data_IF_239501315769
#
_entry.id   IF_239501315769
#
_cell.length_a   1.000
_cell.length_b   1.000
_cell.length_c   1.000
_cell.angle_alpha   90.00
_cell.angle_beta   90.00
_cell.angle_gamma   90.00
#
_symmetry.space_group_name_H-M   'P 1'
#
loop_
_entity.id
_entity.type
_entity.pdbx_description
1 polymer ?
#
# COMPACT_ATOMS: atom_id res chain seq x y z
N UNK A 1 78.50 -84.37 25.43
CA UNK A 1 77.59 -85.32 24.78
C UNK A 1 77.21 -85.88 23.64
N UNK A 2 78.25 -86.42 22.85
CA UNK A 2 78.34 -86.79 21.33
C UNK A 2 76.84 -87.75 21.15
N UNK A 3 75.87 -87.50 20.40
CA UNK A 3 75.16 -88.38 19.14
C UNK A 3 75.74 -88.86 18.35
N UNK A 4 76.31 -89.99 18.45
CA UNK A 4 76.58 -90.91 17.29
C UNK A 4 75.13 -91.58 16.50
N UNK A 5 75.33 -91.15 15.46
CA UNK A 5 73.83 -91.86 14.04
C UNK A 5 74.98 -92.41 13.34
N UNK A 6 74.80 -93.36 13.23
CA UNK A 6 75.55 -94.31 12.08
C UNK A 6 74.33 -95.04 11.20
N UNK A 7 74.33 -94.37 10.09
CA UNK A 7 73.46 -94.95 8.76
C UNK A 7 74.30 -95.76 7.70
N UNK A 8 74.19 -97.22 7.71
CA UNK A 8 75.04 -97.89 6.29
C UNK A 8 74.18 -98.19 5.57
N UNK A 9 75.19 -97.51 4.58
CA UNK A 9 74.67 -97.93 2.92
C UNK A 9 76.39 -98.63 2.40
N UNK A 10 76.60 -99.87 1.93
CA UNK A 10 78.04 -99.96 1.05
C UNK A 10 79.07 -98.74 1.08
N UNK A 11 79.82 -99.03 1.70
CA UNK A 11 81.58 -99.01 1.60
C UNK A 11 81.84 -97.63 1.29
N UNK A 12 81.40 -96.74 2.60
CA UNK A 12 81.52 -95.04 2.61
C UNK A 12 80.94 -94.50 3.65
N UNK A 13 81.58 -94.38 4.62
CA UNK A 13 81.20 -93.84 5.99
C UNK A 13 81.47 -92.32 5.70
N UNK A 14 80.62 -91.68 5.90
CA UNK A 14 80.52 -89.94 6.35
C UNK A 14 80.18 -89.41 7.63
N UNK A 15 80.98 -89.37 8.16
CA UNK A 15 81.59 -87.97 9.54
C UNK A 15 81.48 -86.82 8.93
N UNK A 16 79.69 -86.33 9.45
CA UNK A 16 79.90 -84.60 9.40
C UNK A 16 79.93 -84.27 11.06
N UNK A 17 81.00 -83.28 10.72
CA UNK A 17 81.27 -82.50 12.44
C UNK A 17 81.02 -80.91 12.08
N UNK A 18 79.53 -80.75 13.07
CA UNK A 18 78.69 -79.77 13.31
C UNK A 18 79.00 -79.21 14.39
N UNK A 19 79.61 -77.48 14.61
CA UNK A 19 79.26 -76.84 15.87
C UNK A 19 78.37 -75.30 15.14
N UNK A 20 77.48 -75.44 16.60
CA UNK A 20 75.96 -74.79 16.38
C UNK A 20 77.07 -73.09 17.08
N UNK A 21 76.88 -72.52 16.03
CA UNK A 21 76.99 -70.61 16.44
C UNK A 21 75.64 -70.26 16.37
N UNK A 22 75.27 -69.42 17.24
CA UNK A 22 74.25 -68.90 17.26
C UNK A 22 74.13 -67.67 17.19
N UNK A 23 73.43 -66.97 15.81
CA UNK A 23 73.47 -65.53 15.32
C UNK A 23 72.28 -64.77 16.07
N UNK A 24 72.91 -63.81 16.91
CA UNK A 24 72.06 -62.83 16.98
C UNK A 24 71.40 -61.98 16.36
N UNK A 25 70.61 -61.19 16.08
CA UNK A 25 70.27 -60.10 15.67
C UNK A 25 69.73 -59.32 16.37
N UNK A 26 70.35 -58.22 16.52
CA UNK A 26 69.60 -56.66 17.16
C UNK A 26 68.80 -56.41 16.32
N UNK A 27 67.39 -55.81 16.18
CA UNK A 27 66.90 -55.14 15.12
C UNK A 27 65.48 -54.02 16.00
N UNK A 28 65.65 -52.81 16.23
CA UNK A 28 65.02 -51.93 16.48
C UNK A 28 63.85 -51.64 15.75
N UNK A 29 63.01 -51.73 16.01
CA UNK A 29 61.48 -51.46 15.23
C UNK A 29 61.26 -49.92 14.66
N UNK A 30 60.91 -49.78 13.15
CA UNK A 30 60.78 -48.27 13.22
C UNK A 30 59.16 -47.79 13.80
N UNK A 31 58.98 -46.66 13.77
CA UNK A 31 57.81 -46.20 14.13
C UNK A 31 57.43 -44.73 13.19
N UNK A 32 56.27 -44.54 12.71
CA UNK A 32 55.70 -43.34 11.53
C UNK A 32 55.00 -42.15 12.37
N UNK A 33 55.41 -41.27 11.99
CA UNK A 33 54.93 -39.79 12.91
C UNK A 33 53.95 -39.43 11.43
N UNK A 34 52.61 -39.13 11.54
CA UNK A 34 52.04 -38.89 10.47
C UNK A 34 51.11 -37.22 11.63
N UNK A 35 51.57 -36.00 10.62
CA UNK A 35 51.39 -34.77 11.43
C UNK A 35 50.17 -34.27 10.38
N UNK A 36 49.11 -34.29 10.72
CA UNK A 36 47.92 -33.43 9.93
C UNK A 36 47.00 -32.32 10.07
N UNK A 37 47.29 -31.29 10.09
CA UNK A 37 46.86 -29.86 9.98
C UNK A 37 45.39 -29.73 9.24
N UNK A 38 44.14 -29.60 10.44
CA UNK A 38 42.85 -29.82 9.83
C UNK A 38 42.05 -28.36 9.12
N UNK A 39 41.51 -28.09 8.08
CA UNK A 39 41.34 -26.84 7.86
C UNK A 39 40.47 -25.89 8.89
N UNK A 40 40.71 -25.06 8.24
CA UNK A 40 39.87 -23.51 8.77
C UNK A 40 38.92 -23.15 7.92
N UNK A 41 37.36 -23.89 8.70
CA UNK A 41 36.06 -22.96 7.71
C UNK A 41 36.09 -21.63 8.14
N UNK A 42 36.23 -20.32 7.04
CA UNK A 42 36.05 -19.06 7.60
C UNK A 42 34.69 -18.58 7.06
N UNK A 43 33.25 -19.31 8.01
CA UNK A 43 32.00 -18.65 7.72
C UNK A 43 31.67 -17.20 7.84
N UNK A 44 31.70 -16.94 6.51
CA UNK A 44 30.92 -15.08 6.84
C UNK A 44 29.57 -15.20 6.41
N UNK A 45 28.82 -14.90 7.62
CA UNK A 45 27.25 -14.94 7.69
C UNK A 45 26.92 -12.92 7.64
N UNK A 46 26.66 -12.18 6.52
CA UNK A 46 25.85 -11.00 6.00
C UNK A 46 24.95 -10.83 6.91
N UNK A 47 24.63 -9.73 7.92
CA UNK A 47 22.99 -9.90 7.86
C UNK A 47 21.91 -9.35 7.34
N UNK A 48 20.49 -9.51 7.26
CA UNK A 48 19.73 -9.17 6.20
C UNK A 48 18.85 -8.19 6.52
N UNK A 49 18.85 -6.98 5.87
CA UNK A 49 18.44 -6.10 5.65
C UNK A 49 17.16 -5.51 5.17
N UNK A 50 16.23 -5.36 6.32
CA UNK A 50 14.67 -4.87 5.90
C UNK A 50 14.65 -3.30 5.68
N UNK A 51 14.12 -3.02 4.46
CA UNK A 51 14.48 -1.80 3.97
C UNK A 51 12.26 -2.10 3.76
N UNK A 52 11.71 -1.14 4.59
CA UNK A 52 10.46 -0.73 4.14
C UNK A 52 9.95 0.70 4.06
N UNK A 53 9.41 0.40 2.58
CA UNK A 53 8.72 1.66 2.15
C UNK A 53 7.48 2.17 2.38
N UNK A 54 7.12 3.26 2.84
CA UNK A 54 5.74 3.81 3.27
C UNK A 54 5.45 4.63 1.88
N UNK A 55 4.13 4.19 1.26
CA UNK A 55 4.11 5.32 0.52
C UNK A 55 3.27 6.41 1.64
N UNK A 56 3.42 7.73 1.03
CA UNK A 56 2.06 8.85 1.74
C UNK A 56 0.72 8.80 1.24
N UNK A 57 -0.38 8.74 1.58
CA UNK A 57 -1.73 9.34 0.80
C UNK A 57 -1.95 10.80 0.89
N UNK A 58 -2.12 11.23 0.63
CA UNK A 58 -2.61 12.87 0.49
C UNK A 58 -3.98 12.66 0.11
N UNK A 59 -4.96 13.28 0.92
CA UNK A 59 -6.56 13.08 1.05
C UNK A 59 -6.79 14.53 0.94
N UNK A 60 -7.66 14.76 -0.40
CA UNK A 60 -7.95 16.34 -0.62
C UNK A 60 -10.09 15.77 -0.60
N UNK A 61 -10.23 16.70 0.06
CA UNK A 61 -11.78 16.92 0.37
C UNK A 61 -12.12 18.22 -0.44
N UNK A 62 -13.25 18.16 -1.28
CA UNK A 62 -13.83 19.23 -2.32
C UNK A 62 -15.40 19.37 -1.17
N UNK A 63 -15.69 20.65 -0.88
CA UNK A 63 -16.61 20.83 -0.09
C UNK A 63 -17.67 22.15 -1.03
N UNK A 64 -17.14 22.37 -2.47
CA UNK A 64 -17.81 23.44 -2.83
C UNK A 64 -19.26 23.28 -3.28
N UNK A 65 -19.90 22.09 -3.06
CA UNK A 65 -21.18 22.03 -3.62
C UNK A 65 -22.12 21.89 -2.43
N UNK A 66 -21.61 21.02 -1.28
CA UNK A 66 -22.43 21.29 -0.22
C UNK A 66 -22.75 22.88 0.35
N UNK A 67 -21.27 23.52 0.00
CA UNK A 67 -21.76 25.07 0.35
C UNK A 67 -22.50 25.72 -0.72
N UNK A 68 -22.88 25.12 -2.18
CA UNK A 68 -23.83 26.25 -2.96
C UNK A 68 -25.10 25.69 -2.44
N UNK A 69 -25.24 24.79 -2.13
CA UNK A 69 -26.99 24.05 -1.24
C UNK A 69 -27.21 24.47 -0.39
N UNK A 70 -26.32 25.67 0.21
CA UNK A 70 -26.39 26.10 1.74
C UNK A 70 -26.68 27.54 1.27
N UNK A 71 -26.45 27.67 -0.18
CA UNK A 71 -26.63 29.34 -0.53
C UNK A 71 -25.09 29.84 -0.33
N UNK A 72 -24.09 29.42 -0.26
CA UNK A 72 -22.79 29.71 -0.01
C UNK A 72 -21.86 29.35 -1.10
N UNK A 73 -21.50 30.78 -1.74
CA UNK A 73 -20.58 31.07 -3.14
C UNK A 73 -19.50 31.25 -3.18
N UNK A 74 -18.06 30.95 -3.93
CA UNK A 74 -17.26 31.82 -4.23
C UNK A 74 -18.03 33.14 -4.75
N UNK A 75 -16.81 34.22 -4.61
CA UNK A 75 -17.32 35.56 -4.96
C UNK A 75 -17.53 35.57 -6.75
N UNK A 76 -17.17 35.15 -7.46
CA UNK A 76 -17.33 35.41 -8.97
C UNK A 76 -19.06 34.58 -9.17
N UNK A 77 -19.28 33.34 -8.38
CA UNK A 77 -19.96 32.45 -8.63
C UNK A 77 -21.77 33.09 -7.97
N UNK A 78 -21.50 33.74 -6.73
CA UNK A 78 -22.33 34.34 -5.91
C UNK A 78 -22.99 35.33 -6.90
N UNK A 79 -21.93 36.45 -7.64
CA UNK A 79 -22.57 37.16 -8.13
C UNK A 79 -23.01 37.02 -9.35
N UNK A 80 -23.07 35.66 -10.65
CA UNK A 80 -23.33 35.14 -11.75
C UNK A 80 -24.74 34.62 -11.24
N UNK A 81 -25.06 33.74 -10.22
CA UNK A 81 -26.13 33.34 -9.42
C UNK A 81 -27.21 34.07 -9.10
N UNK A 82 -26.82 35.32 -8.29
CA UNK A 82 -27.59 36.43 -7.80
C UNK A 82 -28.03 36.95 -9.18
N UNK A 83 -27.73 37.32 -9.95
CA UNK A 83 -27.60 38.31 -11.43
C UNK A 83 -29.13 37.87 -11.95
N UNK A 84 -28.49 36.42 -12.76
CA UNK A 84 -29.73 34.91 -13.06
C UNK A 84 -30.80 35.23 -11.98
N UNK A 85 -30.67 35.03 -10.90
CA UNK A 85 -31.78 34.94 -10.34
C UNK A 85 -32.80 36.45 -10.11
N UNK A 86 -31.61 37.50 -9.51
CA UNK A 86 -32.31 38.61 -9.75
C UNK A 86 -33.39 38.87 -11.47
N UNK A 87 -32.43 38.42 -12.60
CA UNK A 87 -33.13 38.72 -13.78
C UNK A 87 -34.65 37.90 -13.53
N UNK A 88 -34.75 36.73 -13.72
CA UNK A 88 -35.89 35.62 -13.88
C UNK A 88 -36.54 36.11 -12.64
N UNK A 89 -36.70 36.68 -11.30
CA UNK A 89 -37.66 37.19 -10.38
C UNK A 89 -38.25 38.63 -10.76
N UNK A 90 -37.37 39.35 -11.93
CA UNK A 90 -37.64 40.31 -11.97
C UNK A 90 -38.51 40.49 -13.39
N UNK A 91 -38.72 39.54 -13.86
CA UNK A 91 -39.25 39.25 -15.62
C UNK A 91 -40.61 38.78 -15.03
N UNK A 92 -40.72 37.90 -13.94
CA UNK A 92 -41.81 37.32 -13.44
C UNK A 92 -42.77 38.30 -12.46
N UNK A 93 -42.12 39.46 -12.34
CA UNK A 93 -42.65 40.30 -11.30
C UNK A 93 -43.55 41.40 -12.65
N UNK A 94 -42.85 41.36 -13.25
CA UNK A 94 -42.86 42.08 -14.43
C UNK A 94 -44.13 41.91 -15.05
N UNK A 95 -44.11 40.34 -15.88
CA UNK A 95 -45.39 39.83 -15.97
C UNK A 95 -46.86 39.79 -15.39
N UNK A 96 -46.47 39.52 -14.23
CA UNK A 96 -47.53 39.61 -13.22
C UNK A 96 -48.11 41.18 -12.58
N UNK A 97 -47.70 42.00 -12.67
CA UNK A 97 -47.72 43.40 -12.69
C UNK A 97 -48.62 43.52 -14.10
N UNK A 98 -48.04 43.46 -15.03
CA UNK A 98 -48.76 43.58 -16.67
C UNK A 98 -50.03 43.09 -16.52
N UNK A 99 -50.38 41.74 -15.62
CA UNK A 99 -51.12 40.69 -15.89
C UNK A 99 -52.02 41.35 -15.38
N UNK A 100 -51.96 41.83 -13.88
CA UNK A 100 -52.95 42.71 -12.84
C UNK A 100 -53.55 43.78 -13.99
N UNK A 101 -52.37 44.81 -14.04
CA UNK A 101 -52.48 45.93 -15.22
C UNK A 101 -53.87 45.68 -16.53
N UNK A 102 -53.85 44.44 -16.98
CA UNK A 102 -54.95 43.94 -17.97
C UNK A 102 -56.19 44.00 -17.26
N UNK A 103 -56.21 43.02 -16.24
CA UNK A 103 -57.21 42.47 -15.43
C UNK A 103 -57.53 44.16 -14.78
N UNK A 104 -57.46 44.71 -14.39
CA UNK A 104 -57.76 46.28 -13.71
C UNK A 104 -58.23 46.68 -15.13
N UNK A 105 -57.50 47.10 -15.86
CA UNK A 105 -58.21 47.71 -17.36
C UNK A 105 -59.62 47.35 -17.44
N UNK A 106 -59.63 45.75 -17.71
CA UNK A 106 -61.13 45.03 -18.09
C UNK A 106 -62.19 45.57 -17.38
N UNK A 107 -62.03 45.50 -15.83
CA UNK A 107 -62.96 46.75 -14.89
C UNK A 107 -63.39 47.71 -14.92
N UNK A 108 -63.08 48.67 -16.03
CA UNK A 108 -63.59 50.11 -16.45
C UNK A 108 -64.54 49.16 -17.21
N UNK A 109 -64.32 48.46 -18.02
CA UNK A 109 -65.41 47.67 -19.11
C UNK A 109 -66.62 47.08 -18.58
N UNK A 110 -66.61 47.32 -17.42
CA UNK A 110 -67.56 46.75 -16.55
C UNK A 110 -68.39 45.44 -15.95
N UNK A 111 -67.26 44.42 -15.98
CA UNK A 111 -67.63 42.52 -16.17
C UNK A 111 -67.03 41.99 -14.56
N UNK A 112 -66.63 42.51 -13.97
CA UNK A 112 -65.95 41.54 -12.38
C UNK A 112 -65.68 42.79 -11.62
N UNK A 113 -65.55 41.91 -10.59
CA UNK A 113 -64.88 43.07 -9.03
C UNK A 113 -63.71 42.48 -9.25
N UNK A 114 -62.34 42.62 -10.04
CA UNK A 114 -61.00 41.74 -9.87
C UNK A 114 -60.03 42.64 -8.49
N UNK A 115 -60.49 43.80 -7.75
CA UNK A 115 -59.93 44.18 -6.86
C UNK A 115 -60.06 43.05 -5.60
N UNK A 116 -61.48 42.40 -5.68
CA UNK A 116 -61.78 41.91 -4.23
C UNK A 116 -61.12 40.45 -4.55
N UNK A 117 -60.86 39.90 -5.96
CA UNK A 117 -60.33 38.05 -6.48
C UNK A 117 -58.64 38.77 -6.17
N UNK A 118 -57.75 39.62 -6.36
CA UNK A 118 -56.76 39.99 -6.14
C UNK A 118 -56.15 40.12 -4.29
N UNK A 119 -56.93 40.69 -4.20
CA UNK A 119 -57.06 40.72 -2.69
C UNK A 119 -56.83 39.49 -1.61
N UNK A 120 -57.75 38.66 -2.18
CA UNK A 120 -58.41 37.06 -1.88
C UNK A 120 -57.06 36.60 -2.17
N UNK A 121 -56.19 36.67 -3.19
CA UNK A 121 -55.25 36.04 -3.63
C UNK A 121 -54.15 35.94 -2.97
N UNK A 122 -53.71 37.41 -2.88
CA UNK A 122 -52.54 37.59 -1.91
C UNK A 122 -52.43 37.58 -0.10
N UNK A 123 -54.01 37.83 0.06
CA UNK A 123 -54.20 37.43 1.17
C UNK A 123 -54.00 36.02 2.15
N UNK A 124 -53.68 34.89 1.42
CA UNK A 124 -53.17 33.92 1.30
C UNK A 124 -52.18 33.34 0.72
N UNK A 125 -51.42 34.02 1.57
CA UNK A 125 -49.76 33.69 1.53
C UNK A 125 -49.24 32.26 2.69
N UNK A 126 -49.29 31.22 1.27
CA UNK A 126 -48.47 29.70 1.98
C UNK A 126 -47.56 29.80 2.10
N UNK A 127 -46.78 29.52 3.48
CA UNK A 127 -45.23 29.19 3.79
C UNK A 127 -45.11 27.73 3.14
N UNK A 128 -44.85 27.93 2.06
CA UNK A 128 -44.03 26.31 1.50
C UNK A 128 -42.46 26.25 2.32
N UNK A 129 -42.65 24.84 2.91
CA UNK A 129 -41.20 24.81 3.47
C UNK A 129 -40.84 23.34 2.42
N UNK A 130 -39.35 24.38 2.20
CA UNK A 130 -38.65 23.57 1.21
C UNK A 130 -37.58 22.63 1.90
N UNK A 131 -37.41 21.09 2.09
CA UNK A 131 -35.99 20.62 3.07
C UNK A 131 -35.24 21.15 1.83
N UNK A 132 -33.79 21.48 2.50
CA UNK A 132 -32.65 21.67 1.33
C UNK A 132 -32.21 20.41 1.35
N UNK A 133 -31.71 20.08 -0.24
CA UNK A 133 -31.33 18.93 -0.52
C UNK A 133 -29.24 18.93 -0.56
N UNK A 134 -28.62 18.55 0.29
CA UNK A 134 -27.52 18.48 0.83
C UNK A 134 -27.00 17.36 -0.24
N UNK A 135 -26.00 18.42 -1.01
CA UNK A 135 -24.90 17.03 -2.15
C UNK A 135 -23.67 16.54 -0.93
N UNK A 136 -23.29 15.45 -1.65
CA UNK A 136 -21.82 14.69 -1.15
C UNK A 136 -20.65 15.84 -1.70
N UNK A 137 -19.78 16.08 -0.20
CA UNK A 137 -18.80 16.24 -0.70
C UNK A 137 -17.79 15.41 -1.59
N UNK A 138 -16.53 16.06 -3.15
CA UNK A 138 -15.94 14.84 -3.49
C UNK A 138 -14.77 15.07 -2.97
N UNK A 139 -14.77 13.06 -2.12
CA UNK A 139 -13.44 13.09 -1.35
C UNK A 139 -12.39 12.57 -2.72
N UNK A 140 -10.84 13.12 -2.83
CA UNK A 140 -9.66 12.55 -3.58
C UNK A 140 -8.62 12.02 -2.52
N UNK A 141 -8.44 10.63 -2.74
CA UNK A 141 -6.69 10.56 -2.43
C UNK A 141 -5.87 9.60 -3.73
N UNK A 142 -4.47 10.41 -3.11
CA UNK A 142 -3.73 10.24 -4.41
C UNK A 142 -2.87 9.66 -3.09
N UNK A 143 -1.31 8.35 -4.02
CA UNK A 143 -0.31 8.07 -2.92
C UNK A 143 0.86 8.83 -3.82
N UNK A 144 1.47 9.74 -2.80
CA UNK A 144 2.63 9.92 -2.64
C UNK A 144 3.99 8.62 -2.75
N UNK A 145 4.59 8.72 -4.01
CA UNK A 145 5.95 8.16 -3.76
C UNK A 145 7.17 8.79 -3.26
N UNK A 146 7.35 8.76 -1.88
CA UNK A 146 8.92 9.10 -1.19
C UNK A 146 9.74 9.04 -1.90
N UNK A 147 10.30 10.00 -2.84
CA UNK A 147 11.56 9.85 -3.23
C UNK A 147 12.79 9.99 -2.28
N UNK A 148 13.38 8.85 -2.25
CA UNK A 148 14.71 8.61 -1.08
C UNK A 148 15.08 9.25 -0.95
N UNK A 149 15.28 10.29 0.10
CA UNK A 149 16.13 11.13 0.88
C UNK A 149 17.64 10.23 1.63
N UNK A 150 18.35 10.58 0.80
CA UNK A 150 19.82 9.66 1.21
C UNK A 150 20.08 10.58 2.37
N UNK A 151 20.31 10.05 3.44
CA UNK A 151 20.94 10.65 4.87
C UNK A 151 22.59 9.71 4.79
#
# INVERSE_FOLDING_TARGET
MIAEVDIEVAGLRIEIDQVFGKLGLVQTIPFLRLEHTYPQIKLRIDDPVLTVKLDQVELSIDYEECWADLNMYKPLEFSRVNAYQAREKTQKEIAQIASEGDRLAALESGEVDAMAAIAREKGMEQVDFELAHLSLPQIKAQVIELSLIHI
#
